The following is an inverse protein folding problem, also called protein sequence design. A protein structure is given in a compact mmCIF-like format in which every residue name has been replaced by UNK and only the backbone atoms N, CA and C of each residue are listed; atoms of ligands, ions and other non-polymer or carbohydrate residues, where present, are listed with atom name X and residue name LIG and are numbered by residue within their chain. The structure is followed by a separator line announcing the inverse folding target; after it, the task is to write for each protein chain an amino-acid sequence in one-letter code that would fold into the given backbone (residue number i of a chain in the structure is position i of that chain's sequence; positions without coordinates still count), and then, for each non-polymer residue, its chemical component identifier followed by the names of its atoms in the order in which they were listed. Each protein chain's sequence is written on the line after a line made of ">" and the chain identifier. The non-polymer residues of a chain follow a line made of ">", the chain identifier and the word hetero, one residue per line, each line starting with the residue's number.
data_IF_464119079057
#
_entry.id   IF_464119079057
#
_cell.length_a   1.000
_cell.length_b   1.000
_cell.length_c   1.000
_cell.angle_alpha   90.00
_cell.angle_beta   90.00
_cell.angle_gamma   90.00
#
_symmetry.space_group_name_H-M   'P 1'
#
loop_
_entity.id
_entity.type
_entity.pdbx_description
1 polymer ?
#
# COMPACT_ATOMS: atom_id res chain seq x y z
N UNK A 1 29.11 -23.96 -0.02
CA UNK A 1 28.88 -24.75 1.07
C UNK A 1 30.00 -24.81 2.18
N UNK A 2 31.68 -24.53 1.70
CA UNK A 2 32.89 -24.99 2.21
C UNK A 2 33.12 -23.23 3.26
N UNK A 3 32.53 -22.39 2.62
CA UNK A 3 32.55 -21.11 3.71
C UNK A 3 31.44 -21.31 4.70
N UNK A 4 30.86 -21.51 4.62
CA UNK A 4 29.50 -21.18 5.68
C UNK A 4 29.86 -22.14 6.81
N UNK A 5 30.80 -23.42 6.49
CA UNK A 5 31.17 -24.26 7.88
C UNK A 5 32.14 -24.00 8.81
N UNK A 6 33.10 -22.89 8.05
CA UNK A 6 34.13 -22.17 8.53
C UNK A 6 33.91 -20.85 9.67
N UNK A 7 32.39 -20.51 9.61
CA UNK A 7 32.57 -19.10 10.29
C UNK A 7 32.44 -19.37 11.67
N UNK A 8 33.33 -18.89 12.29
CA UNK A 8 33.93 -18.34 13.79
C UNK A 8 32.19 -17.96 14.20
N UNK A 9 32.43 -17.81 16.04
CA UNK A 9 31.27 -17.60 16.52
C UNK A 9 31.47 -15.92 16.68
N UNK A 10 30.04 -15.39 16.02
CA UNK A 10 30.34 -13.88 15.86
C UNK A 10 30.09 -13.08 14.69
N UNK A 11 30.70 -14.22 14.02
CA UNK A 11 31.24 -13.72 11.73
C UNK A 11 29.98 -14.40 11.38
N UNK A 12 29.45 -13.36 10.51
CA UNK A 12 28.23 -12.97 9.74
C UNK A 12 28.51 -13.42 8.39
N UNK A 13 27.67 -13.61 7.47
CA UNK A 13 27.75 -13.72 6.22
C UNK A 13 26.96 -13.11 5.33
N UNK A 14 27.05 -11.31 4.45
CA UNK A 14 25.73 -10.82 4.00
C UNK A 14 26.05 -11.18 2.54
N UNK A 15 25.18 -11.85 2.14
CA UNK A 15 24.67 -11.77 0.73
C UNK A 15 23.71 -10.57 0.18
N UNK A 16 24.21 -10.00 -0.04
CA UNK A 16 24.01 -8.39 -0.76
C UNK A 16 23.32 -8.55 -2.60
N UNK A 17 22.43 -8.40 -2.71
CA UNK A 17 21.86 -9.41 -4.45
C UNK A 17 21.83 -8.07 -5.21
N UNK A 18 22.62 -7.04 -4.49
CA UNK A 18 22.90 -5.94 -5.30
C UNK A 18 25.32 -5.69 -5.37
N UNK A 19 25.37 -7.10 -4.27
CA UNK A 19 27.16 -7.20 -5.35
C UNK A 19 27.52 -8.45 -5.29
N UNK A 20 27.99 -8.26 -6.24
CA UNK A 20 28.57 -10.06 -6.73
C UNK A 20 29.47 -10.70 -5.77
N UNK A 21 29.54 -10.24 -4.36
CA UNK A 21 30.68 -11.04 -3.75
C UNK A 21 29.94 -11.31 -2.32
N UNK A 22 30.02 -12.43 -1.93
CA UNK A 22 29.70 -12.43 -0.30
C UNK A 22 30.81 -12.08 0.36
N UNK A 23 30.18 -10.79 1.41
CA UNK A 23 30.93 -10.13 2.45
C UNK A 23 31.11 -10.56 3.74
N UNK A 24 31.81 -11.40 4.35
CA UNK A 24 32.57 -11.54 6.13
C UNK A 24 32.63 -10.66 6.86
N UNK A 25 31.70 -10.58 8.05
CA UNK A 25 32.27 -9.22 8.94
C UNK A 25 31.73 -9.71 10.48
N UNK A 26 32.13 -9.31 11.45
CA UNK A 26 32.04 -9.62 12.78
C UNK A 26 31.96 -8.21 13.80
N UNK A 27 31.16 -8.93 14.41
CA UNK A 27 30.25 -7.24 15.47
C UNK A 27 30.12 -8.29 16.94
N UNK A 28 29.76 -7.01 17.82
CA UNK A 28 30.54 -7.15 19.36
C UNK A 28 28.91 -7.36 19.60
N UNK A 29 27.63 -7.19 18.97
CA UNK A 29 26.79 -7.36 19.61
C UNK A 29 25.37 -7.57 18.24
N UNK A 30 24.83 -8.62 18.39
CA UNK A 30 23.78 -9.11 17.35
C UNK A 30 21.88 -9.57 18.15
N UNK A 31 21.37 -8.86 17.87
CA UNK A 31 19.85 -9.00 17.73
C UNK A 31 18.97 -9.96 16.59
N UNK A 32 18.66 -10.74 16.97
CA UNK A 32 17.85 -11.16 16.19
C UNK A 32 16.31 -11.04 15.93
N UNK A 33 16.14 -10.22 15.22
CA UNK A 33 14.82 -9.39 15.41
C UNK A 33 13.68 -10.70 14.74
N UNK A 34 14.13 -11.75 13.59
CA UNK A 34 13.79 -12.64 13.09
C UNK A 34 14.89 -13.83 12.97
N UNK A 35 14.63 -14.33 14.10
CA UNK A 35 15.43 -16.00 13.75
C UNK A 35 14.24 -16.69 12.99
N UNK A 36 15.38 -17.20 11.57
CA UNK A 36 14.60 -18.23 10.55
C UNK A 36 13.95 -19.47 11.45
N UNK A 37 13.10 -20.30 11.04
CA UNK A 37 12.87 -21.22 11.55
C UNK A 37 13.34 -22.00 12.35
N UNK A 38 13.04 -22.39 12.84
CA UNK A 38 13.86 -22.77 14.26
C UNK A 38 14.52 -24.27 13.88
N UNK A 39 15.74 -24.00 14.54
CA UNK A 39 16.81 -24.92 14.41
C UNK A 39 16.30 -26.48 15.14
N UNK A 40 16.52 -27.34 14.73
CA UNK A 40 15.74 -29.03 15.27
C UNK A 40 16.17 -29.04 16.63
N UNK A 41 17.40 -28.83 17.36
CA UNK A 41 17.37 -28.65 18.20
C UNK A 41 16.55 -28.09 19.33
N UNK A 42 16.48 -26.61 18.78
CA UNK A 42 15.78 -25.32 19.63
C UNK A 42 14.12 -26.01 19.36
N UNK A 43 13.67 -26.99 18.27
CA UNK A 43 12.26 -27.51 18.42
C UNK A 43 12.38 -28.63 19.55
N UNK A 44 13.75 -29.19 19.65
CA UNK A 44 13.24 -30.32 20.77
C UNK A 44 13.35 -29.61 21.89
N UNK A 45 14.14 -28.62 22.35
CA UNK A 45 14.00 -28.26 23.93
C UNK A 45 12.93 -27.39 24.08
N UNK A 46 12.09 -26.56 23.03
CA UNK A 46 10.76 -26.18 23.22
C UNK A 46 9.69 -27.39 23.54
N UNK A 47 9.81 -28.20 22.63
CA UNK A 47 9.05 -29.28 23.31
C UNK A 47 9.05 -30.19 24.29
N UNK A 48 10.58 -30.14 25.04
CA UNK A 48 10.79 -31.04 25.53
C UNK A 48 9.47 -30.60 27.22
N UNK A 49 9.12 -29.41 27.17
CA UNK A 49 8.10 -29.16 28.86
C UNK A 49 6.44 -29.39 27.90
N UNK A 50 6.56 -29.69 26.85
CA UNK A 50 5.36 -30.25 26.07
C UNK A 50 5.61 -32.18 26.12
N UNK A 51 4.67 -32.54 27.18
CA UNK A 51 4.25 -33.54 27.20
C UNK A 51 3.21 -33.94 25.87
N UNK A 52 3.76 -35.23 25.13
CA UNK A 52 3.23 -35.09 23.46
C UNK A 52 1.70 -35.61 23.68
N UNK A 53 0.53 -34.49 24.16
CA UNK A 53 -0.74 -35.10 23.03
C UNK A 53 0.12 -34.68 21.63
N UNK A 54 -0.22 -36.10 20.90
CA UNK A 54 0.38 -36.27 19.59
C UNK A 54 -1.24 -36.05 18.80
N UNK A 55 -1.47 -34.74 18.25
CA UNK A 55 -2.01 -34.96 16.73
C UNK A 55 -1.71 -33.14 16.49
N UNK A 56 -1.49 -33.37 15.10
CA UNK A 56 -1.46 -32.13 14.10
C UNK A 56 -2.42 -31.12 14.19
N UNK A 57 -2.56 -30.04 14.54
CA UNK A 57 -3.15 -28.86 14.36
C UNK A 57 -3.73 -28.55 13.18
N UNK A 58 -4.89 -29.05 12.52
CA UNK A 58 -5.82 -29.05 11.67
C UNK A 58 -7.38 -28.40 12.29
N UNK A 59 -8.14 -27.89 12.16
CA UNK A 59 -9.12 -27.17 13.10
C UNK A 59 -9.76 -28.59 13.93
N UNK A 60 -10.05 -27.70 14.68
CA UNK A 60 -10.09 -29.11 16.38
C UNK A 60 -11.28 -30.30 15.61
N UNK A 61 -11.00 -31.58 15.21
CA UNK A 61 -11.76 -32.65 15.18
C UNK A 61 -12.18 -32.56 16.34
N UNK A 62 -13.68 -32.60 15.99
CA UNK A 62 -15.10 -32.52 16.42
C UNK A 62 -15.02 -34.58 17.30
N UNK A 63 -14.48 -34.30 18.76
CA UNK A 63 -15.16 -35.49 19.47
C UNK A 63 -16.48 -35.79 19.39
N UNK A 64 -16.78 -36.70 18.49
CA UNK A 64 -18.67 -37.06 18.26
C UNK A 64 -19.10 -37.68 19.44
N UNK A 65 -20.05 -36.14 20.17
CA UNK A 65 -20.98 -36.83 21.11
C UNK A 65 -22.37 -37.50 20.35
N UNK A 66 -22.05 -38.76 20.51
CA UNK A 66 -23.11 -39.78 20.15
C UNK A 66 -24.18 -39.63 19.68
N UNK A 67 -24.54 -39.85 18.50
CA UNK A 67 -25.30 -41.07 17.88
C UNK A 67 -26.82 -39.88 17.80
N UNK A 68 -26.90 -39.44 16.36
CA UNK A 68 -28.05 -38.41 16.11
C UNK A 68 -29.50 -39.53 15.49
N UNK A 69 -30.49 -38.68 15.74
CA UNK A 69 -31.34 -39.18 15.28
C UNK A 69 -31.93 -39.19 13.44
N UNK A 70 -32.73 -40.04 13.19
CA UNK A 70 -33.22 -39.80 11.94
C UNK A 70 -33.88 -38.80 11.13
N UNK A 71 -34.81 -38.21 12.39
CA UNK A 71 -35.33 -36.99 11.94
C UNK A 71 -34.49 -35.85 12.91
N UNK A 72 -35.45 -34.44 12.55
CA UNK A 72 -34.75 -33.00 12.63
C UNK A 72 -35.52 -33.17 14.22
N UNK A 73 -35.15 -32.11 15.20
CA UNK A 73 -35.78 -32.27 16.79
C UNK A 73 -37.25 -31.22 16.11
N UNK A 74 -38.27 -31.76 16.64
CA UNK A 74 -39.81 -30.74 16.69
C UNK A 74 -39.54 -29.66 17.68
N UNK A 75 -38.81 -28.57 16.63
CA UNK A 75 -38.98 -26.97 17.44
C UNK A 75 -40.29 -26.42 17.17
N UNK A 76 -40.62 -24.89 17.83
CA UNK A 76 -41.56 -24.42 18.31
C UNK A 76 -41.82 -23.83 16.77
N UNK A 77 -42.93 -23.74 15.71
CA UNK A 77 -43.22 -22.61 14.79
C UNK A 77 -42.61 -21.64 14.63
N UNK A 78 -42.27 -20.68 15.41
CA UNK A 78 -41.66 -19.16 15.86
C UNK A 78 -40.00 -19.69 15.37
N UNK A 79 -39.66 -21.16 15.57
CA UNK A 79 -38.03 -20.97 15.19
C UNK A 79 -37.91 -21.61 14.00
N UNK A 80 -37.10 -20.74 12.83
CA UNK A 80 -36.86 -20.82 12.18
C UNK A 80 -35.54 -22.22 11.87
N UNK A 81 -36.16 -22.87 10.82
CA UNK A 81 -35.06 -24.06 10.99
C UNK A 81 -34.31 -24.00 9.54
N UNK A 82 -33.13 -23.76 9.30
CA UNK A 82 -32.78 -24.16 7.68
C UNK A 82 -31.80 -24.62 7.59
N UNK A 83 -31.53 -25.72 6.21
CA UNK A 83 -30.33 -26.78 6.24
C UNK A 83 -29.42 -26.13 5.07
N UNK A 84 -28.30 -26.26 5.01
CA UNK A 84 -27.41 -25.92 4.34
C UNK A 84 -27.12 -27.18 3.42
N UNK A 85 -26.80 -27.02 2.05
CA UNK A 85 -26.87 -27.56 1.24
C UNK A 85 -25.70 -28.89 0.94
N UNK A 86 -26.30 -29.76 1.52
CA UNK A 86 -25.34 -30.99 1.38
C UNK A 86 -24.56 -31.73 -0.06
N UNK A 87 -23.61 -32.05 0.11
CA UNK A 87 -22.89 -32.71 -0.94
C UNK A 87 -22.46 -34.15 -0.37
N UNK A 88 -22.06 -34.56 -1.29
CA UNK A 88 -22.30 -36.33 -1.00
C UNK A 88 -22.73 -36.88 -0.54
N UNK A 89 -22.59 -38.16 0.67
CA UNK A 89 -23.61 -39.40 1.22
C UNK A 89 -23.02 -39.25 2.57
N UNK A 90 -23.43 -39.98 3.15
CA UNK A 90 -23.32 -39.59 4.77
C UNK A 90 -23.40 -38.76 5.53
N UNK A 91 -24.21 -38.30 5.33
CA UNK A 91 -24.61 -36.48 5.88
C UNK A 91 -24.91 -36.76 7.24
N UNK A 92 -24.34 -35.95 8.32
CA UNK A 92 -24.73 -35.46 9.64
C UNK A 92 -24.82 -33.98 9.93
N UNK A 93 -25.83 -33.50 10.07
CA UNK A 93 -26.58 -32.32 10.17
C UNK A 93 -25.88 -32.00 11.50
N UNK A 94 -25.27 -30.96 11.64
CA UNK A 94 -25.16 -30.20 13.08
C UNK A 94 -25.89 -28.85 13.36
N UNK A 95 -26.33 -28.87 14.53
CA UNK A 95 -27.14 -27.30 14.94
C UNK A 95 -25.87 -26.57 14.92
N UNK A 96 -26.37 -24.88 14.51
CA UNK A 96 -25.67 -24.06 15.08
C UNK A 96 -27.10 -22.74 14.67
N UNK A 97 -26.53 -21.70 15.79
CA UNK A 97 -27.37 -20.33 15.76
C UNK A 97 -26.99 -19.82 14.25
N UNK A 98 -28.12 -19.21 13.73
CA UNK A 98 -27.91 -18.28 12.45
C UNK A 98 -28.54 -17.42 12.53
N UNK A 99 -28.00 -16.41 12.04
CA UNK A 99 -27.92 -15.00 11.88
C UNK A 99 -27.65 -14.21 10.00
N UNK A 100 -28.72 -13.56 9.48
CA UNK A 100 -28.25 -12.88 8.73
C UNK A 100 -28.28 -11.47 8.90
N UNK A 101 -27.54 -10.47 8.18
CA UNK A 101 -27.93 -9.21 8.18
C UNK A 101 -27.47 -8.30 6.62
N UNK A 102 -28.54 -7.48 6.38
CA UNK A 102 -28.25 -6.31 5.21
C UNK A 102 -27.62 -5.23 6.19
N UNK A 103 -26.36 -4.77 5.93
CA UNK A 103 -25.69 -3.67 6.66
C UNK A 103 -25.49 -2.58 5.62
N UNK A 104 -26.08 -1.17 5.98
CA UNK A 104 -25.71 -0.18 4.96
C UNK A 104 -24.65 0.48 5.36
N UNK A 105 -24.02 1.19 4.76
CA UNK A 105 -22.81 2.01 5.34
C UNK A 105 -22.99 3.33 4.09
N UNK A 106 -22.93 4.18 5.34
CA UNK A 106 -23.25 5.86 4.49
C UNK A 106 -22.48 6.63 5.18
N UNK A 107 -21.60 7.53 4.52
CA UNK A 107 -20.75 8.47 4.84
C UNK A 107 -20.38 9.43 3.91
N UNK A 108 -21.45 11.13 4.10
CA UNK A 108 -21.14 11.78 3.11
C UNK A 108 -19.82 12.47 3.30
N UNK A 109 -19.56 12.59 4.64
CA UNK A 109 -17.88 13.27 4.55
C UNK A 109 -16.90 12.69 3.93
N UNK A 110 -16.89 11.25 3.35
CA UNK A 110 -16.09 10.60 2.62
C UNK A 110 -16.64 9.75 2.18
N UNK A 111 -17.79 10.55 1.31
CA UNK A 111 -18.61 9.80 0.01
C UNK A 111 -18.52 8.15 0.08
N UNK A 112 -18.87 7.47 1.66
CA UNK A 112 -19.35 6.37 1.15
C UNK A 112 -20.89 6.23 1.07
N UNK A 113 -20.96 5.11 0.49
CA UNK A 113 -22.10 4.83 0.15
C UNK A 113 -21.71 3.17 0.06
N UNK A 114 -22.14 2.26 0.50
CA UNK A 114 -22.18 0.46 0.92
C UNK A 114 -22.65 -0.53 0.80
N UNK A 115 -23.27 -1.35 0.81
CA UNK A 115 -24.04 -2.12 0.81
C UNK A 115 -23.48 -3.71 1.10
N UNK A 116 -23.64 -4.23 2.34
CA UNK A 116 -23.21 -5.84 2.80
C UNK A 116 -23.92 -6.93 3.02
N UNK A 117 -24.22 -8.20 2.94
CA UNK A 117 -24.85 -8.60 3.25
C UNK A 117 -23.96 -9.43 3.73
N UNK A 118 -24.55 -10.56 4.48
CA UNK A 118 -23.47 -11.22 6.01
C UNK A 118 -24.42 -12.19 6.42
N UNK A 119 -23.51 -13.55 6.60
CA UNK A 119 -24.57 -14.77 6.67
C UNK A 119 -23.22 -15.40 7.73
N UNK A 120 -23.80 -15.11 8.83
CA UNK A 120 -22.86 -15.84 10.29
C UNK A 120 -23.28 -17.18 11.18
N UNK A 121 -22.88 -17.79 11.33
CA UNK A 121 -23.40 -18.99 12.29
C UNK A 121 -21.84 -19.62 13.57
N UNK A 122 -22.98 -19.91 14.41
CA UNK A 122 -22.47 -19.70 15.93
C UNK A 122 -22.51 -21.62 16.52
N UNK A 123 -21.58 -22.24 16.60
CA UNK A 123 -21.77 -23.13 17.63
C UNK A 123 -22.04 -22.58 19.29
N UNK A 124 -23.13 -23.17 20.06
CA UNK A 124 -23.75 -22.95 21.44
C UNK A 124 -22.65 -23.34 22.15
N UNK A 125 -21.57 -22.80 23.05
CA UNK A 125 -21.14 -23.32 24.00
C UNK A 125 -22.11 -23.76 25.44
N UNK A 126 -21.98 -24.76 26.27
CA UNK A 126 -22.25 -25.25 27.20
C UNK A 126 -21.53 -24.24 28.47
N UNK A 127 -22.72 -23.03 29.02
CA UNK A 127 -22.07 -22.04 29.54
C UNK A 127 -23.10 -21.69 30.25
N UNK A 128 -22.96 -20.44 31.17
CA UNK A 128 -24.37 -19.64 31.57
C UNK A 128 -24.68 -18.44 30.60
N UNK A 129 -23.13 -18.43 29.66
CA UNK A 129 -23.47 -17.71 28.25
C UNK A 129 -23.45 -18.20 26.79
N UNK A 130 -24.28 -19.06 26.88
CA UNK A 130 -23.77 -19.70 25.97
C UNK A 130 -23.77 -19.12 24.17
N UNK A 131 -23.95 -17.72 24.04
CA UNK A 131 -23.72 -16.98 22.86
C UNK A 131 -22.60 -16.07 22.90
N UNK A 132 -21.44 -16.34 21.89
CA UNK A 132 -20.63 -14.95 22.06
C UNK A 132 -20.10 -15.38 20.25
N UNK A 133 -20.81 -14.05 20.16
CA UNK A 133 -20.52 -13.32 18.58
C UNK A 133 -19.02 -13.41 18.09
N UNK A 134 -18.40 -13.24 18.77
CA UNK A 134 -16.52 -13.13 18.56
C UNK A 134 -16.31 -14.71 17.96
N UNK A 135 -17.04 -15.50 18.24
CA UNK A 135 -16.69 -16.33 18.00
C UNK A 135 -17.20 -17.57 16.81
N UNK A 136 -18.13 -16.73 15.93
CA UNK A 136 -19.36 -16.82 15.06
C UNK A 136 -18.19 -16.72 13.30
N UNK A 137 -18.31 -17.90 12.79
CA UNK A 137 -18.33 -18.24 11.37
C UNK A 137 -19.02 -17.56 10.34
N UNK A 138 -18.19 -16.93 9.92
CA UNK A 138 -18.84 -16.10 8.69
C UNK A 138 -19.18 -17.12 7.60
N UNK A 139 -20.10 -16.99 7.14
CA UNK A 139 -20.42 -18.09 5.51
C UNK A 139 -20.03 -17.15 4.24
N UNK A 140 -19.24 -18.48 3.44
CA UNK A 140 -19.62 -17.55 1.95
C UNK A 140 -20.52 -17.47 1.01
N UNK A 141 -21.40 -18.21 1.05
CA UNK A 141 -23.01 -18.61 0.72
C UNK A 141 -24.19 -17.53 1.12
N UNK A 142 -24.63 -16.77 0.33
CA UNK A 142 -25.64 -16.00 0.47
C UNK A 142 -27.16 -16.71 1.44
N UNK A 143 -28.14 -16.01 2.34
CA UNK A 143 -28.61 -16.81 3.07
C UNK A 143 -29.89 -17.26 2.13
N UNK A 144 -30.04 -16.90 0.90
CA UNK A 144 -31.03 -17.35 -0.67
C UNK A 144 -30.75 -18.83 -0.44
N UNK A 145 -29.29 -19.30 -0.63
CA UNK A 145 -29.14 -20.73 -0.65
C UNK A 145 -29.60 -21.34 0.50
N UNK A 146 -29.65 -21.16 1.16
CA UNK A 146 -30.41 -22.13 2.86
C UNK A 146 -31.79 -22.86 2.15
N UNK A 147 -32.00 -23.93 2.75
CA UNK A 147 -33.24 -24.99 2.21
C UNK A 147 -33.88 -24.92 2.98
N UNK A 148 -35.09 -25.14 3.12
CA UNK A 148 -36.12 -25.62 4.21
C UNK A 148 -36.38 -26.79 4.52
N UNK A 149 -35.49 -27.93 3.87
CA UNK A 149 -36.14 -29.11 4.64
C UNK A 149 -34.09 -30.11 4.38
N UNK A 150 -33.87 -30.92 5.06
CA UNK A 150 -32.40 -31.49 5.04
C UNK A 150 -32.65 -32.55 3.86
N UNK A 151 -31.06 -32.86 2.96
CA UNK A 151 -31.22 -34.02 2.07
C UNK A 151 -31.64 -35.15 2.92
N UNK A 152 -32.50 -36.02 2.39
CA UNK A 152 -32.84 -37.24 2.23
C UNK A 152 -31.99 -38.04 2.52
N UNK A 153 -32.33 -39.18 3.72
CA UNK A 153 -31.80 -40.02 4.31
C UNK A 153 -30.35 -39.76 5.46
N UNK A 154 -30.32 -38.38 5.67
CA UNK A 154 -29.59 -37.60 6.65
C UNK A 154 -29.34 -37.45 8.39
N UNK A 155 -28.60 -37.92 8.98
CA UNK A 155 -28.62 -37.90 10.27
C UNK A 155 -28.53 -36.49 11.01
N UNK A 156 -28.79 -36.47 11.85
CA UNK A 156 -29.16 -35.28 13.17
C UNK A 156 -28.04 -35.46 14.31
N UNK A 157 -27.40 -34.80 14.60
CA UNK A 157 -26.56 -34.24 15.56
C UNK A 157 -27.50 -34.25 16.67
N UNK A 158 -27.02 -34.32 18.24
CA UNK A 158 -28.19 -33.93 19.21
C UNK A 158 -27.77 -31.91 18.94
N UNK A 159 -29.58 -31.65 19.51
CA UNK A 159 -29.64 -30.57 19.52
C UNK A 159 -29.59 -30.05 20.81
N UNK A 160 -28.88 -29.23 21.16
CA UNK A 160 -28.93 -28.10 22.63
C UNK A 160 -30.09 -27.37 22.81
N UNK A 161 -30.46 -28.12 23.82
CA UNK A 161 -32.03 -27.63 24.64
C UNK A 161 -32.27 -25.79 24.80
N UNK A 162 -30.75 -25.46 24.52
CA UNK A 162 -30.94 -24.04 24.26
C UNK A 162 -31.69 -23.64 22.99
N UNK A 163 -31.67 -24.44 22.17
CA UNK A 163 -32.64 -23.95 20.70
C UNK A 163 -34.23 -24.57 20.49
N UNK A 164 -34.47 -24.98 21.95
CA UNK A 164 -36.02 -25.17 21.88
C UNK A 164 -36.30 -23.63 22.39
N UNK A 165 -35.56 -23.24 23.30
CA UNK A 165 -35.86 -21.87 24.30
C UNK A 165 -36.54 -20.55 23.64
N UNK A 166 -37.82 -20.50 22.83
CA UNK A 166 -37.84 -19.37 22.15
C UNK A 166 -37.86 -18.32 22.50
N UNK A 167 -37.62 -17.77 23.81
CA UNK A 167 -37.47 -16.63 24.64
C UNK A 167 -35.39 -16.05 24.97
N UNK A 168 -34.88 -17.44 24.24
CA UNK A 168 -33.47 -17.10 24.15
C UNK A 168 -33.11 -16.15 22.20
N UNK A 169 -34.18 -16.10 21.59
CA UNK A 169 -33.74 -15.64 20.18
C UNK A 169 -33.49 -14.40 19.90
N UNK A 170 -34.50 -13.35 20.45
CA UNK A 170 -34.58 -12.19 20.94
C UNK A 170 -33.59 -11.61 21.86
N UNK A 171 -32.67 -12.06 22.69
CA UNK A 171 -31.64 -11.59 23.34
C UNK A 171 -30.76 -12.07 22.20
N UNK A 172 -30.46 -12.92 21.78
CA UNK A 172 -29.20 -13.92 21.54
C UNK A 172 -29.27 -12.79 19.64
N UNK A 173 -30.15 -11.99 19.31
CA UNK A 173 -30.63 -11.14 17.86
C UNK A 173 -30.30 -9.86 18.23
N UNK A 174 -30.45 -9.47 20.04
CA UNK A 174 -30.09 -7.98 20.39
C UNK A 174 -28.26 -8.04 20.37
N UNK A 175 -27.91 -8.80 20.73
CA UNK A 175 -26.25 -8.92 20.80
C UNK A 175 -25.54 -9.54 19.44
N UNK A 176 -26.28 -9.88 18.25
CA UNK A 176 -25.60 -9.69 17.20
C UNK A 176 -25.92 -8.53 16.73
N UNK A 177 -26.72 -7.75 16.51
CA UNK A 177 -27.06 -6.54 16.03
C UNK A 177 -25.66 -5.61 16.66
N UNK A 178 -25.78 -5.82 17.59
CA UNK A 178 -24.84 -4.81 19.04
C UNK A 178 -23.20 -5.43 18.69
N UNK A 179 -23.50 -6.42 17.68
CA UNK A 179 -21.83 -6.97 17.75
C UNK A 179 -21.77 -6.56 16.17
N UNK A 180 -22.41 -6.64 15.24
CA UNK A 180 -22.71 -6.46 13.75
C UNK A 180 -21.95 -4.62 14.20
N UNK A 181 -22.99 -3.73 14.81
CA UNK A 181 -22.42 -2.17 15.01
C UNK A 181 -20.54 -2.37 14.97
N UNK A 182 -20.22 -3.24 16.08
CA UNK A 182 -18.73 -3.13 16.39
C UNK A 182 -17.78 -3.38 15.74
N UNK A 183 -17.89 -4.97 14.95
CA UNK A 183 -17.33 -5.30 14.32
C UNK A 183 -17.14 -5.69 12.71
N UNK A 184 -18.26 -5.26 12.04
CA UNK A 184 -18.69 -5.22 10.42
C UNK A 184 -18.43 -3.68 10.33
N UNK A 185 -17.64 -3.31 9.74
CA UNK A 185 -17.17 -2.08 9.42
C UNK A 185 -16.23 -1.99 8.08
N UNK A 186 -15.97 -0.47 7.52
CA UNK A 186 -15.42 -0.09 6.48
C UNK A 186 -14.25 0.22 6.69
N UNK A 187 -12.87 0.55 6.46
CA UNK A 187 -11.47 0.91 6.57
C UNK A 187 -11.47 1.98 5.61
N UNK A 188 -10.86 2.87 5.63
CA UNK A 188 -10.18 3.72 4.62
C UNK A 188 -9.24 4.18 5.30
N UNK A 189 -8.47 4.74 4.28
CA UNK A 189 -6.74 5.16 4.15
C UNK A 189 -6.90 6.32 3.97
N UNK A 190 -6.38 7.48 4.45
CA UNK A 190 -5.98 9.18 4.78
C UNK A 190 -4.79 9.06 4.72
N UNK A 191 -4.25 10.25 3.28
CA UNK A 191 -3.13 11.27 3.55
C UNK A 191 -3.45 12.33 3.79
N UNK A 192 -2.63 12.90 5.01
CA UNK A 192 -2.72 14.19 6.00
C UNK A 192 -2.25 15.58 4.64
N UNK A 193 -0.71 14.67 4.08
CA UNK A 193 -0.32 16.05 3.67
C UNK A 193 -0.97 16.04 1.78
N UNK A 194 -1.35 15.25 1.47
CA UNK A 194 -2.34 14.82 0.12
C UNK A 194 -3.70 15.38 0.16
N UNK A 195 -4.19 15.25 1.69
CA UNK A 195 -5.33 15.87 2.04
C UNK A 195 -6.53 14.03 1.15
N UNK A 196 -6.39 13.37 0.71
CA UNK A 196 -7.14 12.49 0.08
C UNK A 196 -7.27 11.54 1.03
N UNK A 197 -8.57 10.40 1.02
CA UNK A 197 -8.81 9.22 1.40
C UNK A 197 -9.25 7.99 0.30
N UNK A 198 -8.55 6.43 0.76
CA UNK A 198 -9.35 6.18 -0.32
C UNK A 198 -10.84 5.93 -0.73
N UNK A 199 -11.45 5.00 -1.13
CA UNK A 199 -12.35 4.86 -1.40
C UNK A 199 -12.89 3.69 -0.60
N UNK A 200 -14.19 3.31 -0.92
CA UNK A 200 -14.20 1.78 0.14
C UNK A 200 -14.12 0.36 -0.97
N UNK A 201 -13.39 -0.20 0.20
CA UNK A 201 -12.69 -1.36 -0.21
C UNK A 201 -11.34 -1.60 -1.01
N UNK A 202 -10.86 -0.15 -1.49
CA UNK A 202 -9.79 0.44 -1.90
C UNK A 202 -8.40 -0.43 -0.90
N UNK A 203 -7.76 -1.45 -1.95
CA UNK A 203 -6.48 -1.73 -1.00
C UNK A 203 -5.06 -0.64 -0.35
N UNK A 204 -4.91 -0.67 0.35
CA UNK A 204 -3.60 0.24 0.98
C UNK A 204 -2.62 0.16 -0.37
N UNK A 205 -2.80 -0.72 -1.15
CA UNK A 205 -1.05 -0.94 -2.29
C UNK A 205 -1.97 0.27 -3.32
N UNK A 206 -3.45 -0.21 -3.66
CA UNK A 206 -4.47 0.62 -4.61
C UNK A 206 -4.23 2.61 -4.49
N UNK A 207 -4.56 2.45 -3.17
CA UNK A 207 -4.43 3.74 -2.59
C UNK A 207 -3.19 4.41 -2.91
N UNK A 208 -2.38 3.76 -2.44
CA UNK A 208 -0.71 4.71 -2.40
C UNK A 208 -0.40 5.03 -3.54
N UNK A 209 -0.61 4.16 -4.77
CA UNK A 209 -0.16 4.26 -6.26
C UNK A 209 -0.97 5.25 -6.76
N UNK A 210 -2.62 5.13 -6.40
CA UNK A 210 -3.11 6.80 -6.55
C UNK A 210 -2.78 8.01 -6.26
N UNK A 211 -1.74 7.95 -4.84
CA UNK A 211 -1.14 9.18 -4.27
C UNK A 211 -0.10 9.70 -4.86
N UNK A 212 0.46 8.44 -5.16
CA UNK A 212 2.03 8.24 -5.90
C UNK A 212 1.46 9.10 -7.71
N UNK A 213 0.72 9.08 -8.39
CA UNK A 213 -0.14 9.40 -9.42
C UNK A 213 -0.25 11.14 -9.22
N UNK A 214 -1.43 11.27 -8.00
CA UNK A 214 -1.52 12.67 -8.20
C UNK A 214 -0.59 13.73 -7.49
N UNK A 215 0.49 12.91 -6.70
CA UNK A 215 1.61 13.57 -5.84
C UNK A 215 2.92 14.02 -7.55
N UNK A 216 2.81 13.32 -8.60
CA UNK A 216 3.40 13.36 -9.57
C UNK A 216 3.23 14.62 -10.08
N UNK A 217 1.45 14.30 -10.71
CA UNK A 217 0.70 15.55 -11.29
C UNK A 217 0.88 16.80 -10.38
N UNK A 218 0.76 16.79 -9.24
CA UNK A 218 1.30 18.11 -8.74
C UNK A 218 2.32 18.37 -8.80
N UNK A 219 3.56 17.73 -9.04
CA UNK A 219 4.83 18.09 -9.33
C UNK A 219 5.03 18.64 -10.64
N UNK A 220 4.48 18.09 -11.95
CA UNK A 220 4.79 18.21 -13.00
C UNK A 220 4.04 19.71 -13.46
N UNK A 221 3.12 19.82 -12.78
CA UNK A 221 2.17 21.11 -12.88
C UNK A 221 3.30 22.85 -12.30
N UNK A 222 3.80 22.37 -11.45
CA UNK A 222 4.69 22.91 -10.63
C UNK A 222 5.72 23.46 -11.00
N UNK A 223 6.83 22.40 -11.57
CA UNK A 223 7.45 22.07 -13.11
C UNK A 223 7.23 22.82 -13.78
N UNK A 224 5.84 22.74 -14.59
CA UNK A 224 5.29 23.69 -15.84
C UNK A 224 5.22 25.25 -15.52
N UNK A 225 4.90 25.44 -14.29
CA UNK A 225 4.56 26.40 -13.49
C UNK A 225 5.98 27.51 -13.50
N UNK A 226 7.20 26.64 -12.85
CA UNK A 226 8.34 27.33 -12.67
C UNK A 226 9.34 27.37 -13.95
N UNK A 227 8.83 26.55 -15.05
CA UNK A 227 9.82 26.68 -16.57
C UNK A 227 8.51 28.33 -16.94
N UNK A 228 7.61 28.35 -16.81
CA UNK A 228 6.98 29.16 -17.60
C UNK A 228 7.58 30.77 -16.69
N UNK A 229 7.71 30.83 -15.41
CA UNK A 229 8.53 32.13 -14.87
C UNK A 229 10.02 32.26 -15.03
N UNK A 230 10.70 30.92 -15.62
CA UNK A 230 12.14 31.43 -16.23
C UNK A 230 12.18 31.75 -17.69
N UNK A 231 11.36 30.83 -18.05
CA UNK A 231 11.68 31.79 -19.65
C UNK A 231 11.21 33.07 -19.70
N UNK A 232 10.78 33.38 -19.20
CA UNK A 232 10.52 35.18 -19.47
C UNK A 232 11.49 35.72 -19.06
N UNK A 233 12.51 35.21 -17.71
CA UNK A 233 13.31 36.10 -17.58
C UNK A 233 14.33 35.35 -18.55
N UNK A 234 14.77 34.22 -19.07
CA UNK A 234 15.51 34.04 -20.17
C UNK A 234 15.22 34.93 -21.29
N UNK A 235 14.18 34.34 -21.73
CA UNK A 235 14.10 35.65 -22.97
C UNK A 235 14.31 36.97 -22.58
N UNK A 236 14.85 37.35 -21.75
CA UNK A 236 14.91 39.16 -21.43
C UNK A 236 16.39 38.70 -21.54
N UNK A 237 17.06 37.95 -20.72
CA UNK A 237 18.75 38.18 -20.62
C UNK A 237 19.09 37.57 -21.86
N UNK A 238 18.81 36.97 -22.84
CA UNK A 238 18.56 36.70 -24.37
C UNK A 238 18.80 37.93 -25.38
N UNK A 239 17.88 38.78 -25.37
CA UNK A 239 17.51 40.03 -25.79
C UNK A 239 18.41 41.02 -25.34
N UNK A 240 19.11 40.75 -24.09
CA UNK A 240 20.22 41.71 -23.87
C UNK A 240 21.37 40.91 -24.31
N UNK A 241 21.60 39.93 -24.52
CA UNK A 241 22.93 39.34 -24.85
C UNK A 241 23.34 39.48 -26.56
N UNK A 242 21.97 39.39 -27.37
CA UNK A 242 21.74 39.64 -28.40
C UNK A 242 22.28 41.64 -28.82
N UNK A 243 21.88 42.16 -28.01
CA UNK A 243 22.19 43.91 -28.04
C UNK A 243 23.38 43.83 -27.77
N UNK A 244 24.23 43.20 -26.64
CA UNK A 244 25.56 43.47 -26.52
C UNK A 244 26.23 42.77 -27.32
N UNK A 245 25.98 42.00 -28.51
CA UNK A 245 26.67 41.60 -29.17
C UNK A 245 26.84 42.11 -30.71
N UNK A 246 25.72 42.67 -31.04
CA UNK A 246 25.36 43.71 -32.16
C UNK A 246 26.11 44.81 -31.57
N UNK A 247 26.61 44.99 -30.28
CA UNK A 247 27.40 46.32 -29.96
C UNK A 247 28.92 46.38 -30.00
N UNK A 248 29.41 44.82 -29.91
CA UNK A 248 30.49 44.66 -29.75
C UNK A 248 30.49 44.40 -31.76
N UNK A 249 29.94 43.72 -32.54
CA UNK A 249 30.29 43.72 -34.09
C UNK A 249 29.93 45.34 -34.34
N UNK A 250 29.46 45.87 -34.12
CA UNK A 250 29.25 47.19 -34.69
C UNK A 250 30.50 48.13 -34.23
N UNK A 251 30.98 48.18 -33.12
CA UNK A 251 32.05 48.99 -32.19
C UNK A 251 33.44 48.14 -33.16
N UNK A 252 33.76 46.84 -33.10
CA UNK A 252 34.79 46.41 -34.04
C UNK A 252 34.72 46.63 -35.26
N UNK A 253 33.38 47.04 -36.31
CA UNK A 253 33.50 47.08 -37.17
C UNK A 253 34.41 48.85 -37.78
N UNK A 254 33.93 49.60 -36.45
CA UNK A 254 34.21 50.91 -37.33
C UNK A 254 35.64 51.20 -36.28
N UNK A 255 36.07 50.38 -35.56
CA UNK A 255 37.84 50.40 -35.10
C UNK A 255 38.71 49.68 -36.29
N UNK A 256 37.81 50.13 -37.17
CA UNK A 256 39.04 49.34 -38.48
C UNK A 256 40.15 50.23 -38.67
N UNK A 257 41.07 49.56 -38.34
CA UNK A 257 42.93 49.49 -38.64
C UNK A 257 43.43 47.80 -37.80
N UNK A 258 43.50 47.28 -38.55
CA UNK A 258 44.42 45.88 -38.66
C UNK A 258 44.35 45.70 -37.34
N UNK A 259 43.91 45.26 -36.59
CA UNK A 259 44.82 43.86 -35.57
C UNK A 259 43.89 42.29 -36.13
N UNK A 260 44.51 41.31 -36.59
CA UNK A 260 44.19 40.35 -37.31
C UNK A 260 43.88 39.03 -36.39
N UNK A 261 43.14 38.31 -36.67
CA UNK A 261 42.78 36.84 -36.02
C UNK A 261 42.15 36.82 -34.42
N UNK A 262 40.73 37.32 -33.76
CA UNK A 262 40.24 36.82 -32.85
C UNK A 262 39.56 35.33 -33.12
N UNK A 263 39.30 34.81 -33.77
CA UNK A 263 38.65 33.44 -34.06
C UNK A 263 37.49 33.25 -32.83
N UNK A 264 37.00 34.06 -32.07
CA UNK A 264 35.90 33.39 -31.27
C UNK A 264 34.74 32.32 -31.86
N UNK A 265 34.52 31.64 -31.97
CA UNK A 265 33.56 30.67 -32.28
C UNK A 265 32.80 30.32 -30.80
N UNK A 266 31.67 31.70 -30.18
CA UNK A 266 31.21 31.18 -29.01
C UNK A 266 29.67 30.32 -29.75
N UNK A 267 29.39 29.30 -29.77
CA UNK A 267 28.62 28.67 -30.37
C UNK A 267 27.23 28.53 -29.41
N UNK A 268 26.18 29.15 -29.54
CA UNK A 268 24.55 29.21 -28.67
C UNK A 268 24.90 27.58 -28.84
N UNK A 269 24.86 26.85 -27.89
CA UNK A 269 25.17 25.53 -27.39
C UNK A 269 24.16 25.71 -25.91
N UNK A 270 23.07 26.41 -25.74
CA UNK A 270 22.25 26.63 -24.88
C UNK A 270 21.00 26.15 -25.27
N UNK A 271 20.25 25.26 -25.91
CA UNK A 271 18.75 25.06 -25.95
C UNK A 271 18.67 23.44 -26.64
N UNK A 272 19.22 22.68 -26.34
CA UNK A 272 19.43 21.14 -27.04
C UNK A 272 19.35 20.39 -26.35
N UNK A 273 20.00 20.60 -25.33
CA UNK A 273 20.16 19.33 -23.94
C UNK A 273 18.69 18.74 -23.60
N UNK A 274 17.47 19.65 -23.91
CA UNK A 274 16.52 18.74 -23.18
C UNK A 274 15.69 17.89 -24.12
N UNK A 275 16.48 17.28 -24.76
CA UNK A 275 15.80 15.76 -25.45
C UNK A 275 16.69 14.93 -24.69
N UNK A 276 16.51 14.19 -23.95
CA UNK A 276 17.24 12.77 -23.54
C UNK A 276 18.49 12.77 -23.15
N UNK A 277 18.42 12.22 -21.31
CA UNK A 277 19.15 11.45 -21.12
C UNK A 277 20.37 10.96 -21.96
N UNK A 278 21.32 11.72 -21.08
CA UNK A 278 22.98 11.00 -20.94
C UNK A 278 24.12 12.20 -20.55
N UNK A 279 24.38 12.28 -19.40
CA UNK A 279 25.66 12.75 -19.20
C UNK A 279 26.93 12.87 -20.22
N UNK A 280 27.24 14.41 -20.56
CA UNK A 280 28.13 14.66 -21.18
C UNK A 280 28.99 15.87 -20.35
N UNK A 281 29.26 15.72 -18.91
CA UNK A 281 31.27 16.08 -19.46
C UNK A 281 31.59 16.96 -19.66
N UNK A 282 32.04 17.52 -18.35
CA UNK A 282 32.13 19.08 -18.28
C UNK A 282 33.79 18.67 -18.20
N UNK A 283 34.22 19.64 -19.65
CA UNK A 283 35.10 19.49 -20.42
C UNK A 283 35.58 21.08 -20.62
N UNK A 284 35.65 21.91 -19.91
CA UNK A 284 36.87 23.10 -20.35
C UNK A 284 36.94 24.00 -18.52
N UNK A 285 38.22 23.40 -18.06
CA UNK A 285 38.39 24.15 -17.01
C UNK A 285 40.36 24.04 -17.60
N UNK A 286 40.34 25.73 -17.34
CA UNK A 286 42.25 25.98 -17.39
C UNK A 286 42.47 25.99 -19.21
N UNK A 287 42.41 27.42 -18.91
CA UNK A 287 43.88 27.93 -19.59
C UNK A 287 43.42 29.78 -19.28
N UNK A 288 43.97 30.53 -18.61
CA UNK A 288 44.32 31.89 -18.22
C UNK A 288 45.85 31.99 -18.40
N UNK A 289 46.02 32.98 -19.34
CA UNK A 289 47.74 32.72 -19.93
C UNK A 289 47.82 34.65 -20.44
N UNK A 290 48.66 35.55 -19.66
CA UNK A 290 49.37 36.97 -19.47
C UNK A 290 48.65 37.39 -21.33
N UNK A 291 48.96 38.52 -21.38
CA UNK A 291 49.87 39.61 -21.98
C UNK A 291 49.22 40.92 -22.30
N UNK A 292 50.32 41.88 -22.14
CA UNK A 292 50.38 42.97 -21.67
C UNK A 292 50.20 44.64 -22.83
N UNK A 293 49.79 45.34 -22.20
CA UNK A 293 49.92 46.80 -22.91
C UNK A 293 50.47 47.18 -24.12
N UNK A 294 49.70 47.89 -25.27
CA UNK A 294 50.53 48.72 -25.79
C UNK A 294 49.49 50.43 -26.53
N UNK A 295 50.11 51.56 -25.93
CA UNK A 295 49.78 52.61 -26.79
C UNK A 295 48.34 53.77 -26.40
N UNK A 296 48.94 54.79 -26.27
CA UNK A 296 47.66 55.99 -25.77
C UNK A 296 47.85 56.91 -27.05
N UNK A 297 47.09 56.31 -27.75
CA UNK A 297 45.52 57.31 -29.14
C UNK A 297 44.72 56.61 -29.43
N UNK A 298 44.39 55.73 -29.23
CA UNK A 298 42.84 55.14 -29.72
C UNK A 298 42.19 54.71 -28.21
N UNK A 299 42.44 55.67 -27.39
CA UNK A 299 41.36 55.63 -26.58
C UNK A 299 40.29 55.70 -25.25
N UNK A 300 39.68 55.89 -26.70
CA UNK A 300 37.99 55.84 -26.49
C UNK A 300 37.48 54.36 -27.22
N UNK A 301 37.58 54.57 -28.40
CA UNK A 301 37.16 53.54 -29.82
C UNK A 301 37.18 52.02 -28.85
N UNK A 302 38.62 51.32 -28.41
CA UNK A 302 39.24 50.49 -27.92
C UNK A 302 38.82 50.05 -26.18
N UNK A 303 38.01 51.15 -25.51
CA UNK A 303 37.31 51.32 -24.55
C UNK A 303 36.46 50.99 -24.53
N UNK A 304 35.35 50.98 -25.20
CA UNK A 304 34.08 50.67 -26.08
C UNK A 304 33.26 49.24 -25.93
N UNK A 305 34.81 48.97 -27.10
CA UNK A 305 34.88 47.01 -27.53
C UNK A 305 35.19 46.41 -26.14
N UNK A 306 35.45 47.21 -24.79
CA UNK A 306 36.18 46.54 -23.88
C UNK A 306 34.89 46.11 -22.63
N UNK A 307 33.70 47.52 -22.89
CA UNK A 307 32.68 47.78 -22.01
C UNK A 307 31.98 46.78 -22.98
N UNK A 308 31.61 46.48 -23.95
CA UNK A 308 30.71 45.90 -24.57
C UNK A 308 31.31 44.16 -24.36
N UNK A 309 31.65 43.82 -24.48
CA UNK A 309 32.37 42.54 -23.79
C UNK A 309 32.52 42.32 -22.36
N UNK A 310 32.41 43.15 -21.64
CA UNK A 310 32.45 43.43 -19.81
C UNK A 310 30.41 43.29 -20.10
N UNK A 311 29.92 43.80 -20.79
CA UNK A 311 28.36 43.75 -20.50
C UNK A 311 28.07 42.09 -20.87
N UNK A 312 28.20 42.12 -22.03
CA UNK A 312 28.37 40.00 -22.45
C UNK A 312 28.56 39.13 -21.84
N UNK A 313 29.41 39.37 -21.55
CA UNK A 313 29.84 38.29 -20.06
C UNK A 313 29.12 38.81 -19.02
N UNK A 314 28.96 39.77 -18.38
CA UNK A 314 27.87 39.77 -17.54
C UNK A 314 26.53 39.16 -17.19
N UNK A 315 25.69 39.40 -18.96
CA UNK A 315 24.31 38.48 -19.43
C UNK A 315 24.68 37.22 -19.06
N UNK A 316 25.71 36.65 -19.74
CA UNK A 316 26.14 35.09 -19.62
C UNK A 316 26.18 34.81 -18.59
N UNK A 317 26.94 35.37 -17.47
CA UNK A 317 27.26 34.86 -15.80
C UNK A 317 25.44 35.10 -15.60
N UNK A 318 24.62 36.03 -16.02
CA UNK A 318 23.43 36.17 -15.18
C UNK A 318 22.41 35.06 -15.79
N UNK A 319 22.50 34.83 -17.19
CA UNK A 319 22.08 33.22 -17.79
C UNK A 319 22.15 32.03 -16.67
N UNK A 320 23.95 32.01 -16.90
CA UNK A 320 24.25 30.46 -16.05
C UNK A 320 23.48 30.33 -14.60
N UNK A 321 23.74 31.53 -13.93
CA UNK A 321 23.54 31.33 -12.44
C UNK A 321 21.37 30.85 -12.70
N UNK A 322 20.73 32.26 -13.86
CA UNK A 322 19.72 31.80 -13.63
C UNK A 322 18.84 29.81 -14.04
N UNK A 323 19.93 29.84 -14.69
CA UNK A 323 19.87 27.70 -15.14
C UNK A 323 19.98 27.18 -13.74
N UNK A 324 21.01 27.75 -13.45
CA UNK A 324 21.73 26.76 -11.94
C UNK A 324 20.59 27.04 -11.24
N UNK A 325 19.82 27.72 -10.69
CA UNK A 325 18.65 28.13 -10.12
C UNK A 325 17.55 27.95 -10.44
N UNK A 326 17.35 28.09 -11.42
CA UNK A 326 16.30 26.71 -12.01
C UNK A 326 16.49 25.38 -11.57
N UNK A 327 17.68 24.88 -12.13
CA UNK A 327 17.66 23.55 -11.80
C UNK A 327 17.61 23.00 -10.48
N UNK A 328 18.06 23.78 -9.66
CA UNK A 328 18.07 23.20 -8.03
C UNK A 328 16.57 23.59 -7.47
N UNK A 329 15.92 24.67 -7.94
CA UNK A 329 14.32 24.52 -7.51
C UNK A 329 13.46 23.44 -8.38
N UNK A 330 13.71 22.76 -9.33
CA UNK A 330 13.70 21.14 -9.84
C UNK A 330 13.53 20.13 -9.06
N UNK A 331 14.70 20.24 -8.68
CA UNK A 331 15.30 18.78 -7.57
C UNK A 331 14.96 19.10 -6.85
N UNK A 332 14.89 20.04 -5.77
CA UNK A 332 14.06 20.40 -4.18
C UNK A 332 12.56 19.71 -4.99
N UNK A 333 11.82 19.90 -6.27
CA UNK A 333 10.61 19.59 -6.37
C UNK A 333 10.37 17.68 -6.60
N UNK A 334 11.84 17.24 -7.03
CA UNK A 334 11.37 15.84 -7.36
C UNK A 334 11.94 14.77 -6.22
N UNK A 335 12.44 15.94 -4.84
CA UNK A 335 12.70 14.76 -4.23
C UNK A 335 11.41 15.06 -3.12
N UNK A 336 10.38 15.70 -3.05
CA UNK A 336 9.16 15.70 -2.20
C UNK A 336 8.38 14.64 -1.73
N UNK A 337 8.08 13.87 -2.40
CA UNK A 337 6.93 12.63 -2.01
C UNK A 337 7.46 11.34 -2.70
N UNK A 338 7.22 10.87 -1.71
CA UNK A 338 6.90 8.87 -2.01
C UNK A 338 6.09 8.61 -1.31
N UNK A 339 5.00 7.97 -2.07
CA UNK A 339 3.95 7.15 -1.64
C UNK A 339 4.15 5.96 -0.68
N UNK A 340 4.73 5.24 -1.09
CA UNK A 340 5.65 4.15 0.54
C UNK A 340 5.79 5.08 1.50
N UNK A 341 6.41 5.74 1.54
CA UNK A 341 7.17 6.53 3.37
C UNK A 341 5.96 7.30 3.80
N UNK A 342 4.92 7.54 3.14
CA UNK A 342 3.61 8.33 3.60
C UNK A 342 3.23 7.63 4.22
N UNK A 343 3.24 8.15 5.73
CA UNK A 343 2.35 7.86 6.82
C UNK A 343 0.53 7.89 6.30
N UNK A 344 0.09 7.02 6.85
CA UNK A 344 -1.52 6.80 6.38
C UNK A 344 -2.44 6.73 7.76
N UNK A 345 -3.32 7.45 8.30
CA UNK A 345 -4.10 7.63 9.05
C UNK A 345 -5.45 6.25 8.49
N UNK A 346 -5.91 5.43 9.24
CA UNK A 346 -7.16 4.67 8.83
C UNK A 346 -8.62 5.23 9.85
N UNK A 347 -9.52 5.61 8.79
CA UNK A 347 -11.32 5.83 9.47
C UNK A 347 -11.36 4.77 9.26
N UNK A 348 -12.33 4.40 10.34
CA UNK A 348 -13.21 3.29 10.66
C UNK A 348 -14.45 3.90 10.77
N UNK A 349 -15.51 3.45 9.35
CA UNK A 349 -17.14 3.61 8.83
C UNK A 349 -17.63 2.91 9.65
N UNK A 350 -18.59 3.00 10.67
CA UNK A 350 -19.27 2.23 11.43
C UNK A 350 -20.93 2.29 10.70
N UNK A 351 -21.65 1.14 10.50
CA UNK A 351 -22.87 1.25 10.58
C UNK A 351 -23.98 2.07 11.55
N UNK A 352 -24.95 2.54 11.28
CA UNK A 352 -25.84 2.67 12.08
C UNK A 352 -26.98 1.84 12.98
N UNK A 353 -27.29 1.83 13.71
CA UNK A 353 -28.51 1.06 14.29
C UNK A 353 -29.42 0.57 13.23
N UNK A 354 -29.82 1.84 12.75
CA UNK A 354 -31.07 2.00 11.69
C UNK A 354 -30.61 1.21 10.63
N UNK A 355 -29.26 1.26 10.27
CA UNK A 355 -28.73 0.74 8.94
C UNK A 355 -28.65 -0.61 9.01
N UNK A 356 -28.50 -1.34 10.07
CA UNK A 356 -29.00 -2.67 10.05
C UNK A 356 -30.48 -3.37 9.70
N UNK A 357 -29.94 -4.21 9.01
CA UNK A 357 -31.66 -5.16 8.81
C UNK A 357 -30.98 -6.56 9.02
N UNK A 358 -31.18 -7.23 10.66
CA UNK A 358 -31.20 -8.59 10.55
C UNK A 358 -32.61 -9.50 9.42
N UNK A 359 -32.33 -9.81 8.22
CA UNK A 359 -33.14 -10.50 7.38
C UNK A 359 -33.68 -11.82 7.68
N UNK A 360 -32.58 -12.67 8.48
CA UNK A 360 -32.82 -14.45 8.92
C UNK A 360 -32.42 -14.34 10.77
N UNK A 361 -32.80 -14.70 11.07
CA UNK A 361 -32.48 -15.33 12.66
C UNK A 361 -32.75 -16.52 12.58
N UNK A 362 -32.31 -17.50 13.18
CA UNK A 362 -32.77 -19.19 13.31
C UNK A 362 -31.85 -20.02 13.79
N UNK A 363 -31.83 -21.32 13.75
CA UNK A 363 -31.12 -22.15 13.46
C UNK A 363 -31.04 -22.84 12.46
N UNK A 364 -29.56 -23.20 11.94
CA UNK A 364 -29.11 -23.81 10.73
C UNK A 364 -28.60 -24.94 11.17
N UNK A 365 -28.95 -26.10 10.41
CA UNK A 365 -28.15 -27.28 10.34
C UNK A 365 -27.54 -27.29 9.08
N UNK A 366 -26.21 -27.58 9.70
CA UNK A 366 -24.30 -27.61 8.97
C UNK A 366 -24.52 -29.05 8.78
N UNK A 367 -24.03 -29.40 7.28
CA UNK A 367 -23.86 -30.88 7.05
C UNK A 367 -22.76 -31.04 6.98
N UNK A 368 -22.49 -32.61 7.91
CA UNK A 368 -21.05 -32.95 7.98
C UNK A 368 -21.10 -34.26 7.11
N UNK A 369 -19.73 -34.99 7.38
CA UNK A 369 -19.63 -36.07 7.04
C UNK A 369 -17.91 -36.92 7.41
N UNK A 370 -18.66 -37.68 8.43
CA UNK A 370 -17.57 -38.59 9.34
C UNK A 370 -17.02 -39.09 8.29
N UNK A 371 -15.49 -38.94 8.54
CA UNK A 371 -14.44 -39.79 7.73
C UNK A 371 -13.85 -40.86 8.75
N UNK A 372 -12.95 -41.66 7.87
CA UNK A 372 -12.43 -42.86 8.56
C UNK A 372 -12.10 -43.10 9.50
N UNK A 373 -11.39 -41.83 10.05
CA UNK A 373 -10.56 -41.36 11.14
C UNK A 373 -11.50 -41.23 12.41
N UNK A 374 -12.78 -40.78 12.29
CA UNK A 374 -13.81 -40.34 13.35
C UNK A 374 -13.91 -38.82 13.04
N UNK A 375 -12.88 -37.92 12.12
CA UNK A 375 -13.36 -36.22 11.84
C UNK A 375 -14.39 -36.22 11.37
N UNK A 376 -14.59 -35.12 12.07
CA UNK A 376 -15.72 -34.88 10.76
C UNK A 376 -15.25 -33.71 9.62
N UNK A 377 -15.36 -33.69 8.21
CA UNK A 377 -15.54 -32.55 7.03
C UNK A 377 -17.05 -32.02 7.17
N UNK A 378 -16.61 -30.39 6.39
CA UNK A 378 -17.48 -29.81 6.13
C UNK A 378 -18.10 -30.80 5.04
N UNK A 379 -19.54 -31.20 4.62
CA UNK A 379 -20.27 -31.76 3.14
C UNK A 379 -20.74 -29.97 2.44
N UNK A 380 -20.34 -28.82 2.45
CA UNK A 380 -21.26 -28.08 2.02
C UNK A 380 -19.94 -27.24 0.59
N UNK A 381 -19.98 -26.75 -0.30
CA UNK A 381 -19.31 -25.82 -0.30
C UNK A 381 -19.15 -24.14 -0.06
N UNK A 382 -17.36 -24.22 0.20
CA UNK A 382 -17.05 -22.71 0.35
C UNK A 382 -17.47 -21.65 -0.58
#
# INVERSE_FOLDING_TARGET
>A
ERTLAGLGKRRFLLHNVHEDEDVVFSTRWVMSYLAGPLTREQIKTLMRDRVPATTATEPPGRVANTKGSSDAPVLAPSIKQLYLPATGSNIVYYPRLLASADIVFSNARYKVEASRETLHTLELEDGPLPVDWDLCEKMSLPASELQDNAEPGSGFAQCPNAFSVQGNYPKWERLYTRWLRQNETISLYRSKKLGLASTAGETEGEFRARLQQLASERRDTAIEALRKRYAAKTTTLENRLLRAQQAIERESQQAGKKKLDTALSFGTAILGALLGRKKLSASTASRVGTAIRSASGAQKEAGDVVRARQTMQKVEDDLDALNSALQQEIDQLDTGFNALDEPLDEIVIRAKTTDLHVSLFGLAWLPYRELDDGRLQSAWTD
#
